data_IF_570531181781
#
_entry.id   IF_570531181781
#
_cell.length_a   1.000
_cell.length_b   1.000
_cell.length_c   1.000
_cell.angle_alpha   90.00
_cell.angle_beta   90.00
_cell.angle_gamma   90.00
#
_symmetry.space_group_name_H-M   'P 1'
#
loop_
_entity.id
_entity.type
_entity.pdbx_description
1 polymer ?
#
# COMPACT_ATOMS: atom_id res chain seq x y z
N UNK A 1 -35.25 -5.10 15.27
CA UNK A 1 -34.33 -4.43 15.29
C UNK A 1 -33.60 -3.77 13.61
N UNK A 2 -33.10 -4.97 13.25
CA UNK A 2 -31.39 -4.78 12.30
C UNK A 2 -33.34 -4.67 10.85
N UNK A 3 -33.99 -5.45 10.54
CA UNK A 3 -35.13 -5.45 9.66
C UNK A 3 -35.74 -3.59 9.66
N UNK A 4 -35.67 -3.26 10.89
CA UNK A 4 -36.53 -1.73 11.22
C UNK A 4 -35.41 -0.52 10.81
N UNK A 5 -33.88 -0.51 10.59
CA UNK A 5 -33.07 0.42 11.07
C UNK A 5 -32.28 -0.13 9.31
N UNK A 6 -32.00 -1.62 8.86
CA UNK A 6 -31.44 -1.85 8.52
C UNK A 6 -32.12 -2.02 6.99
N UNK A 7 -31.75 -1.07 5.80
CA UNK A 7 -32.88 -1.53 4.07
C UNK A 7 -31.77 -2.28 3.77
N UNK A 8 -32.36 -3.97 2.95
CA UNK A 8 -32.06 -4.49 2.74
C UNK A 8 -30.79 -4.15 1.43
N UNK A 9 -29.72 -4.67 1.55
CA UNK A 9 -28.79 -5.12 0.29
C UNK A 9 -27.38 -3.31 0.72
N UNK A 10 -28.47 -2.57 1.14
CA UNK A 10 -27.03 -1.20 1.49
C UNK A 10 -26.15 -1.55 2.45
N UNK A 11 -26.66 -2.42 3.81
CA UNK A 11 -25.71 -2.80 4.61
C UNK A 11 -24.76 -4.43 4.60
N UNK A 12 -24.19 -4.55 5.08
CA UNK A 12 -23.61 -6.31 5.23
C UNK A 12 -24.38 -6.24 6.86
N UNK A 13 -25.10 -7.44 7.03
CA UNK A 13 -25.47 -7.32 8.00
C UNK A 13 -24.88 -8.56 9.11
N UNK A 14 -24.44 -8.39 10.33
CA UNK A 14 -23.44 -9.17 10.93
C UNK A 14 -24.14 -9.32 12.51
N UNK A 15 -24.44 -10.88 13.00
CA UNK A 15 -25.25 -10.91 14.41
C UNK A 15 -24.53 -11.41 15.13
N UNK A 16 -23.63 -11.19 16.39
CA UNK A 16 -22.52 -11.69 16.84
C UNK A 16 -23.21 -12.15 18.37
N UNK A 17 -23.92 -13.45 18.72
CA UNK A 17 -24.58 -14.07 19.61
C UNK A 17 -23.10 -14.58 20.71
N UNK A 18 -23.27 -14.03 21.99
CA UNK A 18 -22.43 -14.37 22.91
C UNK A 18 -22.95 -15.19 23.77
N UNK A 19 -22.53 -16.39 23.99
CA UNK A 19 -23.54 -17.15 24.98
C UNK A 19 -22.57 -18.26 25.76
N UNK A 20 -22.91 -18.73 26.81
CA UNK A 20 -22.42 -19.28 28.10
C UNK A 20 -22.96 -21.25 27.73
N UNK A 21 -23.96 -21.11 27.01
CA UNK A 21 -24.56 -22.14 26.35
C UNK A 21 -25.40 -23.10 27.21
N UNK A 22 -25.74 -22.27 28.74
CA UNK A 22 -26.11 -22.83 30.07
C UNK A 22 -27.55 -22.29 29.97
N UNK A 23 -28.26 -21.55 29.08
CA UNK A 23 -29.48 -21.27 28.79
C UNK A 23 -30.18 -22.03 28.28
N UNK A 24 -31.95 -22.00 28.90
CA UNK A 24 -32.84 -22.90 27.98
C UNK A 24 -32.89 -22.76 26.55
N UNK A 25 -32.61 -23.16 25.33
CA UNK A 25 -32.97 -22.69 23.68
C UNK A 25 -33.82 -23.35 23.54
N UNK A 26 -35.00 -23.16 23.19
CA UNK A 26 -36.24 -23.79 22.10
C UNK A 26 -35.72 -24.44 20.43
N UNK A 27 -36.36 -25.07 20.25
CA UNK A 27 -35.87 -25.33 18.99
C UNK A 27 -36.91 -25.51 17.41
N UNK A 28 -38.49 -24.90 17.87
CA UNK A 28 -39.69 -24.71 17.44
C UNK A 28 -39.16 -23.99 16.68
N UNK A 29 -38.65 -22.81 16.50
CA UNK A 29 -38.83 -21.79 15.39
C UNK A 29 -37.45 -21.63 14.60
N UNK A 30 -36.59 -22.48 14.53
CA UNK A 30 -35.36 -22.75 13.72
C UNK A 30 -35.22 -22.73 12.93
N UNK A 31 -36.18 -23.47 12.09
CA UNK A 31 -36.27 -23.27 10.68
C UNK A 31 -36.86 -21.72 10.06
N UNK A 32 -37.62 -21.39 10.94
CA UNK A 32 -37.82 -19.71 10.16
C UNK A 32 -36.81 -19.02 10.62
N UNK A 33 -36.32 -18.64 11.07
CA UNK A 33 -34.70 -18.32 11.70
C UNK A 33 -34.00 -18.20 10.20
N UNK A 34 -33.67 -19.60 10.28
CA UNK A 34 -32.84 -19.80 9.22
C UNK A 34 -32.54 -19.37 7.85
N UNK A 35 -34.52 -19.40 7.88
CA UNK A 35 -35.25 -18.84 6.32
C UNK A 35 -34.68 -17.61 6.07
N UNK A 36 -34.85 -16.76 6.78
CA UNK A 36 -34.95 -15.12 7.69
C UNK A 36 -33.17 -14.61 7.54
N UNK A 37 -32.70 -15.50 8.00
CA UNK A 37 -30.88 -15.03 8.35
C UNK A 37 -30.70 -15.41 6.52
N UNK A 38 -30.98 -16.39 5.78
CA UNK A 38 -30.40 -16.49 4.34
C UNK A 38 -31.46 -15.44 3.72
N UNK A 39 -32.78 -15.19 3.66
CA UNK A 39 -32.98 -14.00 2.81
C UNK A 39 -32.52 -12.98 3.35
N UNK A 40 -32.22 -12.18 4.32
CA UNK A 40 -31.87 -11.17 4.83
C UNK A 40 -30.21 -11.26 4.52
N UNK A 41 -29.61 -11.87 4.21
CA UNK A 41 -28.10 -12.35 4.16
C UNK A 41 -27.23 -11.97 5.20
N UNK A 42 -28.16 -12.36 6.82
CA UNK A 42 -27.52 -12.10 7.96
C UNK A 42 -25.96 -12.60 7.63
N UNK A 43 -25.11 -12.81 8.82
CA UNK A 43 -23.82 -13.12 8.94
C UNK A 43 -24.06 -13.76 10.45
N UNK A 44 -24.32 -14.68 11.16
CA UNK A 44 -24.53 -14.96 12.13
C UNK A 44 -23.13 -15.39 12.85
N UNK A 45 -22.91 -15.31 13.42
CA UNK A 45 -20.90 -15.78 14.43
C UNK A 45 -21.88 -15.81 16.00
N UNK A 46 -21.54 -16.81 16.30
CA UNK A 46 -21.59 -17.96 17.59
C UNK A 46 -20.39 -17.70 18.29
N UNK A 47 -20.21 -17.00 19.24
CA UNK A 47 -19.21 -17.07 20.10
C UNK A 47 -19.37 -17.91 21.52
N UNK A 48 -19.86 -18.90 21.00
CA UNK A 48 -19.90 -20.03 22.77
C UNK A 48 -19.01 -20.00 23.66
N UNK A 49 -18.86 -19.12 25.18
CA UNK A 49 -17.74 -19.31 26.24
C UNK A 49 -17.64 -20.40 26.38
N UNK A 50 -18.35 -21.92 26.54
CA UNK A 50 -18.21 -23.52 26.73
C UNK A 50 -18.13 -24.25 25.67
N UNK A 51 -16.81 -24.65 25.25
CA UNK A 51 -17.09 -25.93 23.96
C UNK A 51 -17.41 -27.20 24.46
N UNK A 52 -18.67 -27.64 24.16
CA UNK A 52 -18.69 -29.22 24.40
C UNK A 52 -18.97 -29.63 23.07
N UNK A 53 -17.73 -30.33 22.48
CA UNK A 53 -17.88 -31.11 21.24
C UNK A 53 -19.19 -31.78 21.26
N UNK A 54 -20.52 -30.92 21.04
CA UNK A 54 -21.47 -31.69 20.26
C UNK A 54 -20.67 -32.35 18.83
N UNK A 55 -20.20 -33.25 18.33
CA UNK A 55 -20.46 -34.36 17.39
C UNK A 55 -21.98 -34.60 16.81
N UNK A 56 -22.13 -33.77 16.12
CA UNK A 56 -23.23 -34.21 15.36
C UNK A 56 -22.85 -33.69 13.83
N UNK A 57 -23.14 -34.93 13.00
CA UNK A 57 -22.54 -34.82 11.87
C UNK A 57 -23.81 -34.06 10.66
N UNK A 58 -23.88 -32.85 10.53
CA UNK A 58 -24.31 -32.13 9.62
C UNK A 58 -23.18 -30.86 9.40
N UNK A 59 -22.85 -31.33 7.32
CA UNK A 59 -22.00 -30.41 7.13
C UNK A 59 -22.41 -29.03 6.95
N UNK A 60 -22.74 -27.82 7.68
CA UNK A 60 -23.34 -26.81 7.37
C UNK A 60 -22.31 -26.05 7.23
N UNK A 61 -22.20 -25.95 5.48
CA UNK A 61 -21.26 -25.19 4.26
C UNK A 61 -21.82 -24.05 4.71
N UNK A 62 -20.96 -23.44 5.17
CA UNK A 62 -20.26 -21.97 5.82
C UNK A 62 -20.69 -21.95 7.35
N UNK A 63 -20.23 -22.54 8.29
CA UNK A 63 -19.61 -21.91 9.56
C UNK A 63 -18.19 -21.79 9.42
N UNK A 64 -17.94 -20.02 9.21
CA UNK A 64 -16.45 -19.77 9.43
C UNK A 64 -16.91 -19.47 11.04
N UNK A 65 -16.01 -20.85 11.65
CA UNK A 65 -15.44 -20.26 12.83
C UNK A 65 -14.47 -18.96 12.84
N UNK A 66 -14.10 -18.75 13.75
CA UNK A 66 -12.58 -18.03 13.66
C UNK A 66 -12.06 -19.06 13.92
N UNK A 67 -11.65 -19.94 12.84
CA UNK A 67 -10.93 -21.08 12.47
C UNK A 67 -9.61 -20.40 12.81
N UNK A 68 -8.53 -20.70 13.89
CA UNK A 68 -7.28 -21.05 13.45
C UNK A 68 -6.57 -22.42 12.85
N UNK A 69 -7.77 -23.13 12.51
CA UNK A 69 -7.26 -24.08 11.32
C UNK A 69 -6.78 -23.41 9.94
N UNK A 70 -5.27 -22.75 10.18
CA UNK A 70 -4.69 -22.97 8.57
C UNK A 70 -4.50 -23.93 8.07
N UNK A 71 -4.10 -24.68 7.31
CA UNK A 71 -3.92 -25.96 6.43
C UNK A 71 -2.42 -25.87 6.37
N UNK A 72 -1.97 -24.65 6.43
CA UNK A 72 -0.35 -24.13 6.25
C UNK A 72 0.29 -24.19 7.76
N UNK A 73 -0.10 -24.47 8.79
CA UNK A 73 0.55 -24.01 9.84
C UNK A 73 0.06 -25.15 11.09
N UNK A 74 -0.36 -26.35 10.51
CA UNK A 74 -0.31 -27.59 11.56
C UNK A 74 -0.58 -27.81 12.72
N UNK A 75 -0.75 -26.83 13.59
CA UNK A 75 -0.66 -27.10 15.15
C UNK A 75 -2.18 -26.74 15.69
N UNK A 76 -2.68 -27.90 16.09
CA UNK A 76 -3.85 -28.29 16.80
C UNK A 76 -3.68 -27.68 18.50
N UNK A 77 -3.88 -27.00 19.34
CA UNK A 77 -4.12 -26.91 20.66
C UNK A 77 -5.67 -27.73 20.99
N UNK A 78 -5.05 -28.27 21.73
CA UNK A 78 -6.61 -29.77 22.24
C UNK A 78 -7.69 -28.86 23.61
N UNK A 79 -6.75 -27.98 24.20
CA UNK A 79 -7.61 -27.12 25.70
C UNK A 79 -7.36 -26.20 25.20
N UNK A 80 -8.70 -25.43 25.20
CA UNK A 80 -9.32 -24.11 25.06
C UNK A 80 -10.20 -23.33 25.98
N UNK A 81 -9.72 -22.63 26.75
CA UNK A 81 -10.57 -21.39 27.34
C UNK A 81 -11.31 -20.16 26.79
N UNK A 82 -12.47 -20.17 25.97
CA UNK A 82 -12.35 -19.42 25.14
C UNK A 82 -12.43 -17.91 25.51
N UNK A 83 -12.95 -17.49 26.68
CA UNK A 83 -12.47 -15.99 27.35
C UNK A 83 -11.36 -15.59 27.34
N UNK A 84 -10.48 -16.52 27.31
CA UNK A 84 -8.60 -16.29 27.25
C UNK A 84 -8.30 -15.54 25.84
N UNK A 85 -9.00 -16.69 24.82
CA UNK A 85 -8.43 -16.33 23.34
C UNK A 85 -9.15 -15.04 22.71
N UNK A 86 -10.25 -14.52 23.22
CA UNK A 86 -11.18 -13.88 22.61
C UNK A 86 -10.29 -12.13 23.28
N UNK A 87 -9.22 -12.32 24.31
CA UNK A 87 -8.60 -11.32 25.30
C UNK A 87 -7.47 -11.27 24.47
N UNK A 88 -6.92 -12.36 24.36
CA UNK A 88 -5.36 -13.17 23.35
C UNK A 88 -5.66 -12.00 21.77
N UNK A 89 -6.92 -12.63 21.28
CA UNK A 89 -7.23 -11.66 20.29
C UNK A 89 -7.39 -10.63 19.81
N UNK A 90 -7.66 -9.26 21.12
CA UNK A 90 -7.70 -8.22 21.63
C UNK A 90 -6.00 -7.86 21.33
N UNK A 91 -5.24 -8.51 21.78
CA UNK A 91 -3.49 -7.95 21.95
C UNK A 91 -3.16 -8.63 20.27
N UNK A 92 -3.66 -8.97 19.15
CA UNK A 92 -3.56 -9.32 17.60
C UNK A 92 -3.50 -8.01 17.53
N UNK A 93 -2.55 -7.30 16.28
CA UNK A 93 -3.10 -5.95 15.94
C UNK A 93 -4.26 -6.36 14.49
N UNK A 94 -5.27 -5.69 14.71
CA UNK A 94 -6.24 -6.53 13.05
C UNK A 94 -5.99 -5.48 12.36
N UNK A 95 -5.43 -5.85 11.12
CA UNK A 95 -5.11 -5.39 9.50
C UNK A 95 -6.02 -5.00 9.15
N UNK A 96 -6.68 -3.70 9.12
CA UNK A 96 -7.80 -3.03 8.07
C UNK A 96 -7.74 -3.92 6.81
N UNK A 97 -8.64 -4.49 6.34
CA UNK A 97 -8.63 -4.62 5.21
C UNK A 97 -9.12 -3.86 4.45
N UNK A 98 -8.77 -3.37 3.23
CA UNK A 98 -8.91 -1.93 2.21
C UNK A 98 -9.06 -2.14 1.15
N UNK A 99 -10.68 -1.69 0.60
CA UNK A 99 -10.90 -2.15 -0.59
C UNK A 99 -10.36 -1.90 -1.56
N UNK A 100 -9.58 -2.34 -2.86
CA UNK A 100 -8.36 -1.67 -3.82
C UNK A 100 -9.11 -0.83 -4.81
N UNK A 101 -8.54 0.12 -5.04
CA UNK A 101 -8.95 0.98 -6.34
C UNK A 101 -8.04 0.87 -7.23
N UNK A 102 -8.63 1.07 -8.28
CA UNK A 102 -7.92 1.10 -9.25
C UNK A 102 -6.63 2.30 -9.47
N UNK A 103 -5.33 2.23 -10.27
CA UNK A 103 -4.87 3.53 -10.18
C UNK A 103 -4.28 3.87 -11.92
N UNK A 104 -5.06 2.91 -12.34
CA UNK A 104 -5.04 2.94 -13.92
C UNK A 104 -5.67 2.12 -14.60
N UNK A 105 -6.94 2.34 -15.58
CA UNK A 105 -7.25 1.76 -16.49
C UNK A 105 -6.69 2.11 -18.15
N UNK A 106 -6.66 1.48 -18.56
CA UNK A 106 -6.35 1.23 -20.13
C UNK A 106 -5.64 0.54 -21.23
N UNK A 107 -4.72 0.69 -22.19
CA UNK A 107 -4.39 -0.12 -22.42
C UNK A 107 -3.15 -0.44 -22.67
N UNK A 108 -2.68 -1.55 -22.87
CA UNK A 108 -1.57 -2.30 -22.60
C UNK A 108 -1.13 -2.35 -24.34
N UNK A 109 -0.49 -1.43 -24.70
CA UNK A 109 0.04 -1.57 -26.33
C UNK A 109 1.08 -2.11 -26.45
N UNK A 110 1.26 -3.04 -28.18
CA UNK A 110 2.69 -2.83 -28.49
C UNK A 110 2.49 -2.29 -30.08
N UNK A 111 3.39 -1.60 -30.49
CA UNK A 111 3.04 -0.64 -31.18
C UNK A 111 2.43 0.09 -31.37
N UNK A 112 2.05 0.98 -32.62
CA UNK A 112 1.64 2.24 -32.32
C UNK A 112 0.39 1.95 -33.13
N UNK A 113 -1.11 1.71 -32.95
CA UNK A 113 -1.96 1.23 -33.54
C UNK A 113 -2.85 2.44 -34.24
N UNK A 114 -2.35 3.92 -34.47
CA UNK A 114 -2.36 4.71 -35.36
C UNK A 114 -1.91 4.66 -36.59
N UNK A 115 -0.58 4.14 -36.69
CA UNK A 115 0.10 3.89 -37.91
C UNK A 115 0.35 2.53 -38.25
N UNK A 116 0.04 1.57 -37.64
CA UNK A 116 0.04 -0.38 -37.91
C UNK A 116 -1.28 -0.79 -37.76
N UNK A 117 -1.85 -1.39 -38.52
CA UNK A 117 -2.52 -2.83 -38.17
C UNK A 117 -2.34 -3.62 -37.49
N UNK A 118 -0.72 -3.97 -37.35
CA UNK A 118 -0.38 -5.18 -36.75
C UNK A 118 -0.20 -5.05 -34.90
N UNK A 119 -0.55 -3.35 -34.76
CA UNK A 119 -0.79 -2.93 -33.35
C UNK A 119 -1.68 -3.83 -32.36
N UNK A 120 -0.98 -4.75 -30.99
CA UNK A 120 -2.16 -5.15 -29.94
C UNK A 120 -2.62 -4.37 -29.29
N UNK A 121 -3.68 -4.32 -28.73
CA UNK A 121 -4.53 -3.28 -27.61
C UNK A 121 -5.38 -3.95 -26.54
N UNK A 122 -4.41 -4.68 -25.46
CA UNK A 122 -5.26 -5.19 -24.87
C UNK A 122 -5.57 -3.81 -23.35
N UNK A 123 -6.74 -4.61 -23.03
CA UNK A 123 -7.19 -3.46 -22.25
C UNK A 123 -6.84 -4.11 -20.71
N UNK A 124 -6.61 -3.18 -19.87
CA UNK A 124 -5.80 -3.66 -18.66
C UNK A 124 -6.17 -2.65 -17.48
N UNK A 125 -6.31 -3.16 -16.60
CA UNK A 125 -6.87 -2.45 -15.07
C UNK A 125 -5.41 -2.78 -14.23
N UNK A 126 -4.75 -1.33 -13.36
CA UNK A 126 -3.57 -1.43 -12.36
C UNK A 126 -4.25 -1.48 -11.21
N UNK A 127 -3.52 -1.98 -9.76
CA UNK A 127 -4.09 -1.74 -8.74
C UNK A 127 -2.91 -2.15 -7.79
N UNK A 128 -2.78 -1.70 -6.54
CA UNK A 128 -2.21 -1.69 -5.83
C UNK A 128 -1.45 -2.95 -5.08
N UNK A 129 -0.29 -3.88 -5.40
CA UNK A 129 -0.27 -4.98 -4.18
C UNK A 129 0.12 -4.74 -3.17
N UNK A 130 1.28 -3.23 -3.16
CA UNK A 130 1.69 -3.06 -1.58
C UNK A 130 1.77 -1.71 -1.85
N UNK A 131 1.86 -1.17 -0.81
CA UNK A 131 1.74 0.18 -0.59
C UNK A 131 2.21 0.68 1.12
N UNK A 132 3.05 1.60 0.84
CA UNK A 132 3.81 1.83 2.49
C UNK A 132 2.31 2.73 3.19
N UNK A 133 2.63 2.20 4.20
CA UNK A 133 1.14 2.22 5.68
C UNK A 133 1.44 3.68 6.23
N UNK A 134 0.83 4.49 5.76
CA UNK A 134 1.14 5.96 6.25
C UNK A 134 0.35 5.88 7.88
N UNK A 135 0.44 6.76 9.27
CA UNK A 135 -0.23 6.88 10.03
C UNK A 135 -0.88 7.41 9.78
N UNK A 136 -1.73 7.49 10.52
CA UNK A 136 -3.44 7.87 10.55
C UNK A 136 -2.95 9.85 10.50
N UNK A 137 -3.97 10.49 9.77
CA UNK A 137 -3.42 11.87 9.70
C UNK A 137 -3.83 12.37 11.17
N UNK A 138 -2.93 13.44 11.39
CA UNK A 138 -3.56 14.54 12.67
C UNK A 138 -3.91 16.05 11.68
N UNK A 139 -4.67 16.41 12.69
CA UNK A 139 -5.31 17.86 12.44
C UNK A 139 -4.82 18.91 13.28
N UNK A 140 -4.46 20.15 13.19
CA UNK A 140 -4.10 20.89 13.72
C UNK A 140 -5.26 22.01 14.08
N UNK A 141 -5.55 22.32 15.68
CA UNK A 141 -6.35 22.71 16.66
C UNK A 141 -5.14 23.63 17.74
N UNK A 142 -6.25 24.89 17.89
CA UNK A 142 -5.30 25.21 18.92
C UNK A 142 -6.47 25.70 20.15
N UNK A 143 -6.11 25.92 21.67
CA UNK A 143 -7.43 26.01 22.62
C UNK A 143 -7.58 28.02 22.40
N UNK A 144 -8.49 27.52 22.63
CA UNK A 144 -9.86 28.93 23.16
C UNK A 144 -9.42 29.63 23.46
N UNK A 145 -8.49 30.74 24.05
CA UNK A 145 -8.77 31.65 25.19
C UNK A 145 -10.26 32.26 25.30
N UNK A 146 -11.07 32.28 26.62
CA UNK A 146 -11.90 33.03 26.90
C UNK A 146 -11.96 34.40 26.50
N UNK A 147 -13.04 35.32 25.51
CA UNK A 147 -13.26 36.40 24.98
C UNK A 147 -13.02 37.25 26.26
N UNK A 148 -12.47 38.06 26.89
CA UNK A 148 -12.89 39.44 26.90
C UNK A 148 -14.14 40.02 26.55
N UNK A 149 -15.25 40.32 26.64
CA UNK A 149 -16.25 40.81 26.25
C UNK A 149 -16.15 42.12 25.24
N UNK A 150 -16.05 41.77 23.94
CA UNK A 150 -15.81 42.94 23.12
C UNK A 150 -15.93 43.10 21.51
N UNK A 151 -15.92 41.73 21.19
CA UNK A 151 -15.65 41.65 19.17
C UNK A 151 -16.58 40.96 18.81
N UNK A 152 -17.53 41.23 18.42
CA UNK A 152 -18.45 40.55 17.37
C UNK A 152 -17.84 39.90 15.99
N UNK A 153 -17.57 38.67 16.14
CA UNK A 153 -16.92 38.19 15.04
C UNK A 153 -17.96 37.49 14.09
N UNK A 154 -17.94 37.50 13.32
CA UNK A 154 -19.04 36.21 12.19
C UNK A 154 -18.24 35.00 11.80
N UNK A 155 -19.52 34.38 12.80
CA UNK A 155 -19.08 33.22 12.13
C UNK A 155 -19.81 32.70 10.73
N UNK A 156 -19.20 32.65 10.06
CA UNK A 156 -18.93 31.66 9.11
C UNK A 156 -19.88 29.97 8.99
N UNK A 157 -20.53 30.14 8.74
CA UNK A 157 -22.07 29.01 8.24
C UNK A 157 -21.66 27.09 7.97
N UNK A 158 -19.82 27.46 7.54
CA UNK A 158 -19.63 25.92 6.90
C UNK A 158 -18.91 25.45 8.10
N UNK A 159 -18.58 25.40 9.30
CA UNK A 159 -18.45 24.63 10.25
C UNK A 159 -19.65 24.33 11.29
N UNK A 160 -20.22 24.07 11.10
CA UNK A 160 -21.37 23.47 11.73
C UNK A 160 -21.85 22.05 11.16
N UNK A 161 -20.83 22.26 9.73
CA UNK A 161 -21.73 20.38 8.96
C UNK A 161 -20.52 19.48 9.34
N UNK A 162 -19.21 19.89 10.12
CA UNK A 162 -18.27 18.77 10.58
C UNK A 162 -18.46 18.06 11.61
N UNK A 163 -19.63 18.10 12.37
CA UNK A 163 -20.41 18.20 13.82
C UNK A 163 -20.64 17.10 14.17
N UNK A 164 -21.53 16.40 12.96
CA UNK A 164 -22.18 15.04 12.79
C UNK A 164 -21.37 13.62 12.36
N UNK A 165 -20.15 13.40 13.23
CA UNK A 165 -20.11 12.07 13.30
C UNK A 165 -18.71 11.56 14.55
N UNK A 166 -19.42 11.36 16.03
CA UNK A 166 -19.22 10.54 16.93
C UNK A 166 -17.52 11.21 17.17
N UNK A 167 -17.74 11.74 18.29
CA UNK A 167 -17.42 11.19 19.72
C UNK A 167 -18.36 12.46 20.86
N UNK A 168 -18.63 11.53 22.17
CA UNK A 168 -18.85 12.25 23.32
C UNK A 168 -17.28 12.50 23.91
N UNK A 169 -16.41 13.31 23.58
CA UNK A 169 -15.58 13.81 24.64
C UNK A 169 -15.51 14.83 24.70
N UNK A 170 -15.16 15.51 25.91
CA UNK A 170 -15.53 16.95 25.85
C UNK A 170 -15.07 18.08 25.66
N UNK A 171 -16.26 18.93 24.95
CA UNK A 171 -15.75 20.35 24.75
C UNK A 171 -14.70 21.05 24.72
N UNK A 172 -13.35 20.56 24.58
CA UNK A 172 -12.20 21.36 24.89
C UNK A 172 -11.90 22.25 24.31
N UNK A 173 -12.59 23.27 23.91
CA UNK A 173 -12.33 24.81 23.58
C UNK A 173 -11.72 24.96 22.03
N UNK A 174 -11.50 23.58 22.05
CA UNK A 174 -10.48 23.85 20.57
C UNK A 174 -11.09 24.22 19.15
N UNK A 175 -10.18 25.26 18.60
CA UNK A 175 -10.34 25.79 16.90
C UNK A 175 -9.57 25.24 16.23
N UNK A 176 -10.25 25.12 15.03
CA UNK A 176 -9.14 24.70 13.92
C UNK A 176 -8.40 25.81 12.97
N UNK A 177 -7.13 25.53 13.28
CA UNK A 177 -6.36 26.49 12.70
C UNK A 177 -6.27 26.44 10.81
N UNK A 178 -6.40 27.52 10.22
CA UNK A 178 -5.81 27.98 8.81
C UNK A 178 -4.43 28.19 8.62
N UNK A 179 -3.78 27.65 7.84
CA UNK A 179 -2.81 28.13 7.15
C UNK A 179 -2.79 28.99 6.29
N UNK A 180 -2.43 30.49 6.11
CA UNK A 180 -2.06 31.47 5.06
C UNK A 180 -0.51 31.42 4.61
N UNK A 181 -0.35 31.76 3.51
CA UNK A 181 1.40 32.32 2.91
C UNK A 181 1.45 33.53 2.94
N UNK A 182 2.40 33.72 3.92
CA UNK A 182 3.14 35.47 3.18
C UNK A 182 4.39 35.14 2.59
N UNK A 183 4.72 36.02 1.90
CA UNK A 183 6.26 36.15 1.02
C UNK A 183 6.65 37.70 1.56
N UNK A 184 8.01 37.14 1.84
CA UNK A 184 9.29 37.90 2.26
C UNK A 184 10.28 38.33 1.71
N UNK A 185 10.68 39.49 1.11
CA UNK A 185 12.31 39.46 0.53
C UNK A 185 12.92 40.78 1.64
N UNK A 186 14.67 40.23 1.40
CA UNK A 186 15.41 40.55 2.36
C UNK A 186 16.03 42.17 1.21
N UNK A 187 15.13 43.02 2.22
CA UNK A 187 15.71 44.70 2.00
C UNK A 187 16.45 45.43 2.51
N UNK A 188 17.35 45.67 2.95
CA UNK A 188 18.52 46.32 3.73
C UNK A 188 17.75 48.18 3.89
N UNK A 189 16.74 48.74 3.07
CA UNK A 189 16.66 50.17 3.18
C UNK A 189 15.19 50.05 4.06
N UNK A 190 14.71 48.93 4.52
CA UNK A 190 13.62 48.84 4.79
C UNK A 190 13.36 48.67 6.65
N UNK A 191 12.67 49.28 7.79
CA UNK A 191 12.65 48.79 9.11
C UNK A 191 12.40 47.56 9.39
N UNK A 192 13.16 47.00 9.37
CA UNK A 192 13.11 45.37 9.52
C UNK A 192 13.78 44.70 8.99
N UNK A 193 14.61 45.00 7.94
CA UNK A 193 15.26 44.12 6.69
C UNK A 193 14.64 43.49 6.15
N UNK A 194 12.95 43.31 5.85
CA UNK A 194 12.14 42.56 5.36
C UNK A 194 10.96 43.22 4.89
N UNK A 195 10.98 43.14 3.59
CA UNK A 195 9.42 43.91 2.69
C UNK A 195 8.51 42.38 2.62
N UNK A 196 7.00 42.71 2.88
CA UNK A 196 6.08 41.85 2.70
C UNK A 196 5.83 41.93 1.12
N UNK A 197 5.62 41.08 0.40
CA UNK A 197 5.49 40.77 -1.08
C UNK A 197 3.98 40.14 -1.14
N UNK A 198 3.27 40.56 -2.01
CA UNK A 198 2.33 40.00 -3.00
C UNK A 198 2.89 38.69 -3.76
N UNK A 199 1.85 37.78 -4.19
CA UNK A 199 2.12 36.45 -4.88
C UNK A 199 2.53 36.83 -5.93
N UNK A 200 2.18 37.99 -7.07
CA UNK A 200 2.04 38.26 -8.06
C UNK A 200 3.37 39.26 -8.65
N UNK A 201 3.84 39.78 -7.70
CA UNK A 201 5.01 40.78 -7.64
C UNK A 201 6.34 39.59 -7.94
N UNK A 202 6.11 37.94 -7.65
CA UNK A 202 7.01 37.16 -7.27
C UNK A 202 6.99 36.32 -8.55
N UNK A 203 8.10 36.39 -9.58
CA UNK A 203 8.60 35.06 -10.57
C UNK A 203 8.97 33.80 -9.98
N UNK A 204 8.56 32.72 -10.50
CA UNK A 204 9.24 31.36 -10.47
C UNK A 204 10.51 31.70 -11.29
N UNK A 205 11.98 31.18 -10.23
CA UNK A 205 12.95 31.33 -10.94
C UNK A 205 13.27 29.65 -10.63
N UNK A 206 14.13 29.25 -11.78
CA UNK A 206 14.88 27.89 -12.24
C UNK A 206 16.07 27.88 -12.11
N UNK A 207 16.91 27.14 -11.22
CA UNK A 207 18.60 27.03 -11.34
C UNK A 207 18.62 26.37 -12.56
N UNK A 208 19.55 27.17 -13.19
CA UNK A 208 20.71 26.59 -14.18
C UNK A 208 22.26 27.35 -14.17
N UNK A 209 22.48 25.87 -13.74
CA UNK A 209 24.11 26.02 -13.23
C UNK A 209 24.28 26.42 -12.20
N UNK A 210 24.74 27.99 -12.09
CA UNK A 210 25.13 29.13 -11.67
C UNK A 210 24.16 30.30 -11.15
N UNK A 211 23.37 30.14 -12.43
CA UNK A 211 22.51 31.51 -12.45
C UNK A 211 20.69 30.71 -12.15
N UNK A 212 20.37 32.19 -11.93
CA UNK A 212 18.87 31.45 -12.02
C UNK A 212 18.49 32.62 -13.23
N UNK A 213 17.10 31.70 -13.88
CA UNK A 213 16.66 31.66 -15.12
C UNK A 213 15.00 31.82 -15.02
N UNK A 214 14.30 33.07 -15.15
CA UNK A 214 12.78 33.31 -14.97
C UNK A 214 12.30 32.72 -16.20
N UNK A 215 11.25 31.85 -16.11
CA UNK A 215 10.43 31.36 -17.31
C UNK A 215 8.93 31.95 -16.91
N UNK A 216 8.92 32.68 -18.16
CA UNK A 216 7.23 33.38 -18.10
C UNK A 216 6.46 32.33 -18.06
N UNK A 217 5.11 32.65 -17.73
CA UNK A 217 3.84 31.53 -17.91
C UNK A 217 3.52 31.56 -19.37
N UNK A 218 3.75 32.19 -20.47
CA UNK A 218 3.37 31.97 -21.55
C UNK A 218 4.53 31.06 -22.15
N UNK A 219 5.95 30.86 -21.58
CA UNK A 219 6.30 29.76 -22.22
C UNK A 219 6.99 28.80 -21.23
N UNK A 220 6.15 28.59 -20.12
CA UNK A 220 5.89 27.54 -19.13
C UNK A 220 5.82 26.09 -20.27
N UNK A 221 5.08 26.73 -21.13
CA UNK A 221 4.41 25.21 -21.40
C UNK A 221 5.63 24.34 -22.85
N UNK A 222 6.64 25.29 -23.09
CA UNK A 222 8.23 25.02 -23.48
C UNK A 222 8.64 23.40 -22.80
N UNK A 223 8.52 23.98 -21.50
CA UNK A 223 9.21 22.90 -20.71
C UNK A 223 8.38 21.83 -19.97
N UNK A 224 6.91 21.56 -20.35
CA UNK A 224 6.03 20.60 -20.16
C UNK A 224 6.29 19.54 -20.98
N UNK A 225 6.83 18.33 -20.66
CA UNK A 225 6.85 17.18 -21.86
C UNK A 225 5.27 16.72 -22.20
N UNK A 226 4.62 16.84 -23.25
CA UNK A 226 3.51 16.69 -23.26
C UNK A 226 3.76 14.62 -23.90
N UNK A 227 2.41 14.30 -22.69
CA UNK A 227 2.04 12.64 -22.75
C UNK A 227 1.47 11.78 -22.44
N UNK A 228 1.15 11.09 -23.38
CA UNK A 228 -0.48 10.38 -23.47
C UNK A 228 -0.48 9.38 -22.29
N UNK A 229 -1.94 9.32 -21.77
CA UNK A 229 -2.00 7.75 -21.35
C UNK A 229 -1.87 6.63 -21.66
N UNK A 230 -1.15 5.81 -21.34
CA UNK A 230 -1.00 4.70 -21.63
C UNK A 230 0.07 3.65 -20.93
N UNK A 231 0.41 2.20 -21.69
CA UNK A 231 1.02 1.33 -21.14
C UNK A 231 1.79 0.75 -22.42
N UNK A 232 2.92 1.19 -22.35
CA UNK A 232 3.51 0.56 -24.20
C UNK A 232 4.61 -0.31 -23.69
N UNK A 233 4.20 -1.21 -24.61
CA UNK A 233 5.42 -2.16 -24.26
C UNK A 233 7.01 -1.84 -25.27
N UNK A 234 7.63 -1.73 -24.47
CA UNK A 234 9.48 -1.47 -25.69
C UNK A 234 9.70 -2.73 -25.71
N UNK A 235 9.89 -3.65 -25.12
CA UNK A 235 10.88 -4.94 -25.06
C UNK A 235 10.69 -5.89 -24.29
N UNK A 236 11.08 -7.18 -24.71
CA UNK A 236 11.62 -8.14 -23.55
C UNK A 236 13.21 -8.38 -23.04
N UNK A 237 13.11 -8.95 -21.71
CA UNK A 237 14.67 -9.12 -21.23
C UNK A 237 14.65 -10.46 -20.55
N UNK A 238 15.32 -11.42 -20.86
CA UNK A 238 15.67 -13.33 -20.22
C UNK A 238 16.10 -12.68 -18.91
N UNK A 239 16.12 -13.71 -17.98
CA UNK A 239 16.96 -13.38 -16.99
C UNK A 239 18.40 -13.84 -16.59
N UNK A 240 19.15 -13.83 -17.71
CA UNK A 240 20.49 -13.93 -18.27
C UNK A 240 20.77 -13.17 -19.55
N UNK A 241 19.75 -13.04 -20.60
CA UNK A 241 20.46 -11.83 -21.61
C UNK A 241 19.41 -10.95 -21.89
N UNK A 242 19.39 -10.41 -23.21
CA UNK A 242 18.07 -9.56 -23.68
C UNK A 242 17.80 -10.49 -24.76
N UNK A 243 16.18 -10.80 -24.54
CA UNK A 243 15.52 -11.23 -25.57
C UNK A 243 14.39 -10.48 -26.45
N UNK A 244 14.62 -10.76 -27.54
CA UNK A 244 14.13 -9.93 -28.75
C UNK A 244 12.92 -11.49 -29.00
N UNK A 245 12.26 -11.55 -28.09
CA UNK A 245 11.20 -12.25 -28.57
C UNK A 245 9.55 -12.07 -28.49
N UNK A 246 8.50 -12.30 -29.48
CA UNK A 246 7.23 -11.72 -29.78
C UNK A 246 6.72 -12.35 -29.05
N UNK A 247 6.58 -12.07 -27.96
CA UNK A 247 5.36 -13.04 -26.98
C UNK A 247 4.07 -12.15 -26.43
N UNK A 248 2.67 -12.41 -26.57
CA UNK A 248 1.34 -11.52 -26.62
C UNK A 248 1.25 -12.11 -25.35
N UNK A 249 1.48 -13.20 -23.98
CA UNK A 249 0.93 -13.73 -23.13
C UNK A 249 1.30 -14.15 -22.32
N UNK A 250 1.09 -14.01 -20.88
CA UNK A 250 1.24 -14.12 -19.49
C UNK A 250 1.84 -14.87 -19.40
N UNK A 251 1.17 -16.73 -20.04
CA UNK A 251 1.54 -18.03 -19.48
C UNK A 251 2.99 -18.32 -20.89
N UNK A 252 3.15 -17.72 -21.95
CA UNK A 252 4.19 -17.86 -22.58
C UNK A 252 6.04 -17.07 -22.19
N UNK A 253 4.86 -16.29 -21.22
CA UNK A 253 7.09 -15.42 -20.76
C UNK A 253 7.08 -16.47 -19.68
N UNK A 254 6.00 -16.50 -18.66
CA UNK A 254 6.71 -17.80 -17.68
C UNK A 254 7.29 -19.01 -18.02
N UNK A 255 6.40 -20.04 -19.36
CA UNK A 255 6.36 -21.31 -18.70
C UNK A 255 7.98 -21.86 -19.63
N UNK A 256 7.87 -20.89 -20.96
CA UNK A 256 9.05 -20.95 -21.93
C UNK A 256 10.22 -20.54 -22.12
N UNK A 257 10.33 -19.28 -21.42
CA UNK A 257 11.01 -18.39 -21.56
C UNK A 257 12.17 -17.26 -20.79
N UNK A 258 11.26 -17.70 -19.25
CA UNK A 258 12.00 -16.88 -18.31
C UNK A 258 12.09 -15.08 -18.48
N UNK A 259 11.19 -14.76 -19.29
CA UNK A 259 11.76 -13.04 -19.56
C UNK A 259 10.27 -12.18 -18.88
N UNK A 260 11.33 -11.15 -18.45
CA UNK A 260 10.43 -10.11 -18.07
C UNK A 260 9.81 -8.99 -19.71
N UNK A 261 8.78 -8.36 -19.36
CA UNK A 261 8.62 -7.12 -20.22
C UNK A 261 8.91 -6.07 -19.53
N UNK A 262 9.54 -4.86 -20.62
CA UNK A 262 9.77 -3.41 -20.13
C UNK A 262 8.88 -2.89 -20.68
N UNK A 263 8.14 -1.89 -20.35
CA UNK A 263 6.94 -1.30 -20.62
C UNK A 263 7.10 0.21 -20.38
N UNK A 264 7.00 1.64 -21.24
CA UNK A 264 6.33 2.83 -20.35
C UNK A 264 4.98 2.88 -20.44
N UNK A 265 5.04 3.75 -18.88
CA UNK A 265 3.80 3.81 -18.47
C UNK A 265 3.33 5.49 -18.04
N UNK A 266 2.43 5.68 -18.31
CA UNK A 266 2.12 6.84 -18.07
C UNK A 266 0.27 7.03 -17.62
N UNK A 267 0.58 7.30 -16.49
CA UNK A 267 -1.11 6.69 -15.75
C UNK A 267 -2.33 8.10 -16.38
N UNK A 268 -1.90 9.21 -16.75
CA UNK A 268 -3.04 10.30 -16.99
C UNK A 268 -2.30 10.97 -17.89
N UNK A 269 -2.54 11.75 -18.73
CA UNK A 269 -2.54 12.77 -19.46
C UNK A 269 -1.37 13.67 -18.71
N UNK A 270 -0.07 14.66 -19.44
CA UNK A 270 0.81 15.12 -19.21
C UNK A 270 1.39 15.06 -17.70
N UNK A 271 0.89 13.46 -17.44
CA UNK A 271 2.11 12.97 -16.63
C UNK A 271 3.66 12.62 -16.91
N UNK A 272 4.48 12.22 -16.20
CA UNK A 272 5.86 12.09 -16.56
C UNK A 272 5.93 10.43 -16.36
N UNK A 273 6.54 10.37 -17.84
CA UNK A 273 6.28 8.67 -18.18
C UNK A 273 7.46 8.23 -17.30
N UNK A 274 6.90 6.58 -16.78
CA UNK A 274 7.82 5.96 -15.86
C UNK A 274 8.28 4.71 -16.70
N UNK A 275 9.19 4.23 -16.70
CA UNK A 275 9.78 3.02 -16.98
C UNK A 275 9.42 1.87 -15.98
N UNK A 276 8.66 0.69 -16.34
CA UNK A 276 8.08 -0.15 -15.64
C UNK A 276 8.66 -1.21 -15.99
N UNK A 277 9.06 -2.47 -15.19
CA UNK A 277 9.27 -4.28 -15.67
C UNK A 277 7.85 -4.56 -15.52
N UNK A 278 7.64 -5.43 -15.95
CA UNK A 278 6.10 -6.39 -15.87
C UNK A 278 6.82 -8.23 -15.62
N UNK A 279 6.77 -8.26 -14.45
CA UNK A 279 6.97 -9.87 -14.10
C UNK A 279 5.63 -10.68 -14.20
N UNK A 280 5.37 -11.77 -14.63
CA UNK A 280 4.21 -12.45 -14.79
C UNK A 280 4.39 -13.24 -13.11
N UNK A 281 3.04 -13.38 -12.77
CA UNK A 281 3.02 -14.28 -11.84
C UNK A 281 1.53 -15.12 -11.53
N UNK A 282 1.60 -16.14 -11.44
CA UNK A 282 0.36 -17.01 -11.51
C UNK A 282 0.37 -17.77 -10.01
N UNK A 283 -0.96 -16.99 -9.76
CA UNK A 283 -1.37 -17.51 -8.73
C UNK A 283 -3.07 -18.14 -8.80
N UNK A 284 -3.16 -19.12 -7.43
CA UNK A 284 -3.96 -20.49 -8.12
C UNK A 284 -5.59 -19.42 -8.22
N UNK A 285 -5.94 -18.46 -8.25
CA UNK A 285 -7.23 -17.91 -8.64
C UNK A 285 -7.33 -16.72 -9.57
N UNK A 286 -5.71 -16.73 -9.86
CA UNK A 286 -5.52 -15.64 -11.17
C UNK A 286 -4.31 -15.28 -11.73
N UNK A 287 -4.30 -14.76 -12.76
CA UNK A 287 -2.93 -14.43 -13.34
C UNK A 287 -2.66 -13.07 -13.25
N UNK A 288 -1.39 -12.35 -13.19
CA UNK A 288 -1.27 -11.16 -13.33
C UNK A 288 0.22 -10.49 -13.37
N UNK A 289 0.29 -9.04 -14.16
CA UNK A 289 1.78 -8.64 -14.23
C UNK A 289 1.88 -8.03 -13.22
N UNK A 290 3.08 -8.30 -12.39
CA UNK A 290 3.64 -7.32 -11.57
C UNK A 290 4.69 -6.01 -11.96
N UNK A 291 4.21 -5.20 -11.61
CA UNK A 291 5.19 -3.96 -12.12
C UNK A 291 5.95 -3.70 -11.20
N UNK A 292 7.40 -2.95 -11.86
CA UNK A 292 8.30 -2.71 -11.03
C UNK A 292 8.64 -1.20 -11.41
N UNK A 293 8.80 -0.20 -10.80
CA UNK A 293 9.63 0.98 -11.51
C UNK A 293 11.05 0.75 -11.81
N UNK A 294 11.56 0.85 -13.25
CA UNK A 294 13.07 0.76 -13.45
C UNK A 294 13.50 2.63 -13.31
N UNK A 295 14.73 2.20 -12.67
CA UNK A 295 14.66 3.75 -12.72
C UNK A 295 15.72 4.39 -13.74
N UNK A 296 15.75 5.86 -14.11
CA UNK A 296 16.24 6.25 -15.21
C UNK A 296 17.75 6.63 -15.08
N UNK A 297 18.69 6.90 -15.97
CA UNK A 297 19.79 6.98 -16.10
C UNK A 297 20.01 8.22 -14.77
N UNK A 298 19.85 9.02 -14.91
CA UNK A 298 19.59 10.08 -13.87
C UNK A 298 19.58 9.95 -12.54
N UNK A 299 18.47 8.71 -12.24
CA UNK A 299 18.89 7.95 -10.99
C UNK A 299 19.77 7.05 -10.44
N UNK A 300 20.68 6.77 -11.28
CA UNK A 300 21.84 5.72 -11.36
C UNK A 300 23.18 6.62 -10.61
N UNK A 301 23.77 6.36 -9.40
CA UNK A 301 24.89 6.76 -8.73
C UNK A 301 25.81 6.04 -8.92
N UNK A 302 26.76 6.16 -9.94
CA UNK A 302 27.94 4.82 -9.47
C UNK A 302 29.35 5.76 -8.70
N UNK A 303 28.72 5.09 -7.47
CA UNK A 303 30.07 4.53 -6.93
C UNK A 303 31.10 3.80 -7.04
N UNK A 304 32.45 4.09 -6.98
CA UNK A 304 33.61 3.26 -6.60
C UNK A 304 33.67 2.67 -5.47
N UNK A 305 33.70 1.77 -5.49
CA UNK A 305 33.79 0.78 -3.84
C UNK A 305 35.13 0.02 -4.24
N UNK A 306 36.23 -0.05 -3.08
CA UNK A 306 37.29 -1.25 -3.25
C UNK A 306 36.63 -2.32 -3.39
N UNK A 307 37.44 -3.25 -3.91
CA UNK A 307 37.24 -4.83 -3.75
C UNK A 307 37.07 -5.28 -2.22
N UNK A 308 36.58 -5.70 -1.42
CA UNK A 308 36.69 -6.38 -0.46
C UNK A 308 37.22 -7.78 -0.04
N UNK A 309 37.22 -8.19 -0.99
CA UNK A 309 38.14 -9.94 -1.14
C UNK A 309 39.51 -9.75 -1.34
N UNK A 310 40.20 -8.39 -2.02
CA UNK A 310 40.97 -8.25 -2.04
C UNK A 310 41.94 -6.83 -1.89
N UNK A 311 42.72 -7.07 -1.40
CA UNK A 311 43.55 -5.75 -0.48
C UNK A 311 45.17 -5.80 -2.11
N UNK A 312 44.70 -4.17 -2.65
CA UNK A 312 44.82 -3.76 -3.63
C UNK A 312 45.89 -2.66 -2.96
N UNK A 313 47.40 -2.76 -3.60
CA UNK A 313 47.87 -1.66 -2.85
C UNK A 313 47.90 -0.42 -4.06
N UNK A 314 48.45 0.65 -3.29
CA UNK A 314 48.53 2.26 -4.67
C UNK A 314 49.81 1.79 -6.05
N UNK A 315 50.45 0.33 -5.30
CA UNK A 315 51.03 -0.44 -6.56
C UNK A 315 50.40 -1.40 -7.75
N UNK A 316 49.33 -2.06 -7.21
CA UNK A 316 48.34 -3.06 -7.93
C UNK A 316 49.19 -3.96 -7.49
N UNK A 317 49.75 -4.48 -6.47
CA UNK A 317 49.88 -5.91 -5.79
C UNK A 317 48.83 -5.95 -5.09
N UNK A 318 48.63 -7.58 -5.54
CA UNK A 318 47.22 -7.76 -4.23
C UNK A 318 48.17 -9.01 -3.30
N UNK A 319 47.35 -8.40 -1.86
CA UNK A 319 47.97 -9.46 -1.12
C UNK A 319 46.82 -9.95 -0.37
N UNK A 320 47.04 -10.91 -0.22
CA UNK A 320 46.12 -12.56 0.41
C UNK A 320 46.01 -12.35 1.64
N UNK A 321 47.01 -12.12 2.36
CA UNK A 321 47.41 -11.68 4.23
C UNK A 321 47.16 -10.44 4.50
N UNK A 322 46.16 -9.80 4.83
CA UNK A 322 45.79 -8.66 5.36
C UNK A 322 44.63 -8.67 6.17
N UNK A 323 44.76 -7.74 7.25
CA UNK A 323 44.47 -7.88 8.28
C UNK A 323 42.52 -7.35 8.08
N UNK A 324 42.21 -6.81 7.09
CA UNK A 324 40.79 -6.76 6.67
C UNK A 324 40.16 -7.96 5.54
N UNK A 325 40.95 -9.25 5.28
CA UNK A 325 41.05 -9.93 5.28
C UNK A 325 40.59 -11.23 5.55
N UNK A 326 39.18 -11.79 5.76
CA UNK A 326 38.96 -13.26 6.84
C UNK A 326 40.06 -14.18 6.90
N UNK A 327 40.13 -14.86 7.94
CA UNK A 327 41.25 -16.16 8.41
C UNK A 327 40.16 -16.81 7.92
N UNK A 328 40.42 -18.68 7.46
CA UNK A 328 39.97 -20.02 7.66
C UNK A 328 39.28 -19.88 8.70
N UNK A 329 40.02 -19.60 10.32
CA UNK A 329 39.16 -20.09 11.30
C UNK A 329 38.06 -18.74 11.71
N UNK A 330 38.14 -17.65 11.02
CA UNK A 330 36.78 -16.65 11.08
C UNK A 330 35.49 -17.24 10.18
N UNK A 331 36.02 -17.89 8.77
CA UNK A 331 34.85 -18.24 8.25
C UNK A 331 34.36 -19.65 8.35
N UNK A 332 34.74 -20.28 9.81
CA UNK A 332 34.08 -21.36 9.91
C UNK A 332 33.36 -21.20 11.24
N UNK A 333 33.67 -20.59 12.03
CA UNK A 333 33.16 -19.68 13.43
C UNK A 333 32.03 -18.43 12.36
N UNK A 334 32.30 -18.18 11.52
CA UNK A 334 30.89 -16.86 10.97
C UNK A 334 29.71 -17.92 10.37
N UNK A 335 30.12 -19.58 9.50
CA UNK A 335 28.88 -19.92 8.90
C UNK A 335 28.35 -21.06 10.42
N UNK A 336 29.32 -21.58 11.46
CA UNK A 336 28.16 -21.49 12.72
C UNK A 336 27.41 -20.57 13.40
N UNK A 337 27.77 -19.30 13.23
CA UNK A 337 26.88 -18.55 13.67
C UNK A 337 25.93 -18.44 12.85
N UNK A 338 25.92 -18.11 11.17
CA UNK A 338 24.75 -17.76 10.35
C UNK A 338 23.93 -19.18 10.26
N UNK A 339 24.35 -20.88 10.19
CA UNK A 339 23.59 -21.80 10.89
C UNK A 339 22.49 -21.87 11.91
N UNK A 340 23.33 -20.75 13.28
CA UNK A 340 22.38 -20.54 14.61
C UNK A 340 21.34 -19.92 14.62
N UNK A 341 21.51 -18.95 13.63
CA UNK A 341 20.37 -17.68 13.05
C UNK A 341 19.19 -18.16 11.52
N UNK A 342 19.12 -19.31 11.40
CA UNK A 342 18.68 -19.78 10.49
C UNK A 342 17.41 -19.45 10.44
N UNK A 343 16.41 -18.97 9.80
CA UNK A 343 14.99 -19.09 10.14
C UNK A 343 13.99 -19.96 9.46
N UNK A 344 14.47 -20.48 8.31
CA UNK A 344 14.02 -21.61 7.35
C UNK A 344 14.58 -23.01 8.21
N UNK A 345 13.18 -23.84 8.35
CA UNK A 345 13.54 -24.87 9.10
C UNK A 345 13.19 -25.89 7.76
N UNK A 346 14.52 -26.57 7.25
CA UNK A 346 14.53 -27.44 5.85
C UNK A 346 13.34 -28.37 6.34
N UNK A 347 12.43 -28.37 5.44
CA UNK A 347 11.15 -29.50 5.68
C UNK A 347 11.48 -30.93 4.90
N UNK A 348 10.70 -31.45 5.37
CA UNK A 348 11.31 -33.34 4.21
C UNK A 348 11.92 -33.29 3.06
N UNK A 349 11.12 -32.25 2.20
CA UNK A 349 11.89 -32.26 0.99
C UNK A 349 12.76 -31.22 0.47
N UNK A 350 13.62 -30.47 1.25
CA UNK A 350 14.80 -29.98 1.32
C UNK A 350 14.39 -27.97 0.87
#
# INVERSE_FOLDING_TARGET
MIITHCKKLKYRRKIVLVTNGQGRMSDEDLGEIVKKVKEDNIELVVMSVICYQIATKQKLTSSRGIDFDDPEYGYKEEDKDPHKQAVAELDIPRVKSVRSVASFKGYLQLGNPEEYDSALRIPVERYYRTYPAKPPTASSFVLRSEPEAGQEEAESSEAAAATQKGSQSGDAGLTTVRTMRTYQVEDKSAPGGKIDIERDELAKGYEYGRTAVHISETDENITILDTFAGLELMGFIQTDQVCLAEVASVHALTHDYKCYAVARLVVKENKPPVIVLLAPSIEPEYECLLEVQLPFAEDVRTYRFPPLDKVITVSGKVVTQHRNLPSDDLLDVMGKYVNSMELVDADEDG
#
